data_IF_108086990318
#
_entry.id   IF_108086990318
#
_cell.length_a   1.000
_cell.length_b   1.000
_cell.length_c   1.000
_cell.angle_alpha   90.00
_cell.angle_beta   90.00
_cell.angle_gamma   90.00
#
_symmetry.space_group_name_H-M   'P 1'
#
loop_
_entity.id
_entity.type
_entity.pdbx_description
1 polymer ?
#
# COMPACT_ATOMS: atom_id res chain seq x y z
N UNK A 1 -5.03 -11.70 8.84
CA UNK A 1 -3.75 -11.38 9.25
C UNK A 1 -3.03 -10.65 8.71
N UNK A 2 -3.16 -9.96 7.27
CA UNK A 2 -2.17 -8.82 6.59
C UNK A 2 -2.96 -7.49 7.75
N UNK A 3 -4.50 -7.48 7.65
CA UNK A 3 -5.38 -6.45 8.43
C UNK A 3 -4.44 -6.17 9.63
N UNK A 4 -4.33 -7.36 10.68
CA UNK A 4 -3.93 -7.26 11.97
C UNK A 4 -2.17 -6.48 11.97
N UNK A 5 -1.88 -7.32 11.29
CA UNK A 5 -0.25 -7.02 11.64
C UNK A 5 0.05 -5.84 11.16
N UNK A 6 -0.67 -5.21 9.94
CA UNK A 6 -0.55 -3.24 9.61
C UNK A 6 -0.66 -2.85 11.01
N UNK A 7 -1.94 -3.29 11.50
CA UNK A 7 -2.54 -2.08 12.47
C UNK A 7 -1.64 -2.27 13.42
N UNK A 8 -0.87 -3.76 14.33
CA UNK A 8 0.00 -3.43 15.14
C UNK A 8 1.37 -2.93 15.32
N UNK A 9 1.21 -2.76 13.94
CA UNK A 9 2.51 -2.07 13.09
C UNK A 9 2.38 -0.50 13.05
N UNK A 10 1.05 -0.55 12.99
CA UNK A 10 0.80 0.98 12.61
C UNK A 10 0.60 2.07 13.99
N UNK A 11 0.23 0.86 15.46
CA UNK A 11 0.11 1.51 16.94
C UNK A 11 1.87 1.84 17.39
N UNK A 12 3.23 1.08 16.70
CA UNK A 12 4.33 2.11 17.03
C UNK A 12 4.63 2.89 16.61
N UNK A 13 4.05 3.48 15.52
CA UNK A 13 4.13 4.36 14.22
C UNK A 13 4.68 4.16 13.13
N UNK A 14 4.77 2.61 12.84
CA UNK A 14 5.30 2.43 11.42
C UNK A 14 4.42 2.33 10.93
N UNK A 15 4.66 3.49 9.75
CA UNK A 15 3.89 3.72 8.50
C UNK A 15 3.88 2.31 7.33
N UNK A 16 2.63 2.00 6.52
CA UNK A 16 2.61 0.98 6.07
C UNK A 16 2.71 1.40 4.27
N UNK A 17 3.82 0.65 3.79
CA UNK A 17 3.66 0.99 2.58
C UNK A 17 2.91 -0.15 1.56
N UNK A 18 2.02 -0.13 0.54
CA UNK A 18 1.81 -0.96 -0.21
C UNK A 18 1.34 -0.54 -1.32
N UNK A 19 0.72 -2.12 -2.66
CA UNK A 19 0.36 -1.24 -4.14
C UNK A 19 -0.99 -1.11 -4.13
N UNK A 20 -2.13 -1.17 -3.28
CA UNK A 20 -3.43 -0.62 -3.46
C UNK A 20 -4.42 -1.83 -3.89
N UNK A 21 -3.58 -3.03 -4.13
CA UNK A 21 -3.95 -4.45 -5.10
C UNK A 21 -5.08 -5.02 -3.80
N UNK A 22 -6.23 -5.91 -4.70
CA UNK A 22 -6.95 -6.57 -4.28
C UNK A 22 -6.50 -7.62 -2.86
N UNK A 23 -7.69 -7.69 -1.77
CA UNK A 23 -6.68 -8.76 -0.74
C UNK A 23 -5.98 -8.66 -0.09
N UNK A 24 -4.48 -8.69 -0.02
CA UNK A 24 -3.58 -8.66 1.21
C UNK A 24 -3.35 -6.71 1.21
N UNK A 25 -3.16 -6.15 0.00
CA UNK A 25 -2.83 -4.87 0.04
C UNK A 25 -3.70 -3.73 0.45
N UNK A 26 -4.80 -4.08 -0.10
CA UNK A 26 -6.08 -3.26 0.39
C UNK A 26 -5.87 -3.70 2.16
N UNK A 27 -6.03 -5.02 2.48
CA UNK A 27 -5.97 -5.36 3.80
C UNK A 27 -4.91 -4.39 4.64
N UNK A 28 -3.85 -4.24 4.28
CA UNK A 28 -3.30 -3.78 4.84
C UNK A 28 -3.15 -2.61 4.79
N UNK A 29 -3.79 -2.05 3.92
CA UNK A 29 -4.03 0.12 4.30
C UNK A 29 -5.26 0.02 5.19
N UNK A 30 -6.24 -0.62 5.10
CA UNK A 30 -7.32 -0.57 6.01
C UNK A 30 -7.09 -0.76 7.26
N UNK A 31 -5.71 -1.98 7.71
CA UNK A 31 -5.59 -1.91 8.84
C UNK A 31 -4.77 -0.48 9.77
N UNK A 32 -3.75 0.02 8.56
CA UNK A 32 -3.48 0.87 9.65
C UNK A 32 -4.42 2.14 9.33
N UNK A 33 -5.22 2.30 8.65
CA UNK A 33 -6.10 3.57 8.78
C UNK A 33 -7.00 3.33 9.75
N UNK A 34 -7.33 2.33 10.07
CA UNK A 34 -8.30 2.01 11.60
C UNK A 34 -7.17 2.55 13.13
N UNK A 35 -6.46 3.25 12.71
CA UNK A 35 -5.25 3.08 13.73
C UNK A 35 -5.21 5.04 13.87
N UNK A 36 -5.27 5.25 15.69
CA UNK A 36 -4.96 6.88 15.31
C UNK A 36 -3.73 6.81 14.95
N UNK A 37 -3.55 7.82 13.97
CA UNK A 37 -2.45 8.47 13.99
C UNK A 37 -1.92 7.68 13.02
N UNK A 38 -2.47 6.41 12.20
CA UNK A 38 -1.79 5.68 10.98
C UNK A 38 -1.28 5.86 10.03
N UNK A 39 -0.64 5.98 9.43
CA UNK A 39 -0.21 6.28 7.94
C UNK A 39 0.25 5.79 7.05
N UNK A 40 -0.63 5.13 6.33
CA UNK A 40 0.17 4.25 5.12
C UNK A 40 0.05 5.36 3.10
N UNK A 41 0.71 4.35 2.49
CA UNK A 41 1.16 5.01 1.53
C UNK A 41 0.89 3.83 0.23
N UNK A 42 0.55 4.20 -0.84
CA UNK A 42 0.08 3.24 -2.34
C UNK A 42 1.05 3.79 -2.77
N UNK A 43 1.62 2.69 -3.94
CA UNK A 43 2.33 2.77 -5.10
C UNK A 43 1.25 1.95 -6.03
N UNK A 44 1.34 3.09 -6.94
CA UNK A 44 -0.19 2.60 -7.69
C UNK A 44 1.04 1.54 -9.03
N UNK A 45 0.17 0.90 -9.94
CA UNK A 45 0.28 0.38 -10.95
C UNK A 45 -0.27 1.22 -12.64
N UNK A 46 -0.39 2.49 -12.11
CA UNK A 46 -1.23 3.03 -12.60
C UNK A 46 -0.88 4.41 -12.62
N UNK A 47 -1.71 5.83 -13.20
CA UNK A 47 -1.48 6.97 -13.04
C UNK A 47 -2.20 7.14 -11.54
N UNK A 48 -2.18 8.14 -10.93
CA UNK A 48 -2.57 8.65 -9.49
C UNK A 48 -4.19 8.95 -9.53
N UNK A 49 -4.69 9.15 -10.76
CA UNK A 49 -6.03 9.71 -10.94
C UNK A 49 -6.84 8.77 -12.01
N UNK A 50 -6.41 7.29 -11.59
CA UNK A 50 -7.05 5.92 -11.98
C UNK A 50 -6.84 5.39 -10.51
N UNK A 51 -7.96 5.15 -9.79
CA UNK A 51 -8.53 4.34 -8.29
C UNK A 51 -8.73 3.31 -8.90
N UNK A 52 -7.45 1.95 -8.81
CA UNK A 52 -7.50 1.09 -9.46
C UNK A 52 -7.01 -0.36 -8.14
N UNK A 53 -7.92 -0.71 -7.52
CA UNK A 53 -9.20 -1.49 -8.29
C UNK A 53 -10.05 -0.32 -8.01
N UNK A 54 -11.41 -0.22 -8.39
CA UNK A 54 -12.41 1.16 -8.28
C UNK A 54 -13.27 1.06 -7.29
N UNK A 55 -13.22 0.29 -6.58
CA UNK A 55 -14.05 -0.75 -5.17
C UNK A 55 -12.99 -0.10 -4.05
N UNK A 56 -11.65 0.30 -4.65
CA UNK A 56 -11.26 0.63 -2.74
C UNK A 56 -11.50 2.30 -3.10
N UNK A 57 -12.47 3.11 -3.93
CA UNK A 57 -12.16 4.12 -3.53
C UNK A 57 -12.54 5.09 -2.20
N UNK A 58 -13.01 4.19 -1.59
CA UNK A 58 -13.04 4.79 -0.16
C UNK A 58 -11.72 4.55 0.54
N UNK A 59 -11.24 3.48 0.50
CA UNK A 59 -9.48 3.69 0.99
C UNK A 59 -8.59 4.90 0.80
N UNK A 60 -8.74 4.84 -1.03
CA UNK A 60 -7.77 5.97 -1.54
C UNK A 60 -7.92 7.29 -1.04
N UNK A 61 -9.50 7.76 -0.55
CA UNK A 61 -9.66 8.97 0.19
C UNK A 61 -9.16 8.96 1.48
N UNK A 62 -9.22 7.62 2.35
CA UNK A 62 -8.96 7.79 3.65
C UNK A 62 -7.65 7.69 4.10
N UNK A 63 -6.46 7.24 3.00
CA UNK A 63 -5.14 7.51 3.18
C UNK A 63 -4.80 8.93 2.61
N UNK A 64 -5.21 9.76 2.14
CA UNK A 64 -4.67 10.84 1.63
C UNK A 64 -5.99 11.76 3.29
N UNK A 65 -6.51 11.55 3.21
CA UNK A 65 -7.21 12.60 4.45
C UNK A 65 -6.61 11.90 5.48
N UNK A 66 -5.73 10.87 5.93
CA UNK A 66 -5.22 10.85 7.19
C UNK A 66 -3.55 11.00 7.02
N UNK A 67 -3.15 11.55 6.10
CA UNK A 67 -1.92 12.02 6.35
C UNK A 67 -0.74 11.32 5.42
N UNK A 68 -1.32 9.93 4.97
CA UNK A 68 -1.07 9.14 3.74
C UNK A 68 -0.64 9.87 2.29
N UNK A 69 -0.27 8.99 1.63
CA UNK A 69 -0.44 9.70 0.26
C UNK A 69 -0.55 8.44 -0.87
N UNK A 70 -0.34 8.65 -2.00
CA UNK A 70 -0.56 7.89 -3.32
C UNK A 70 0.54 8.65 -4.62
N UNK A 71 1.40 7.64 -4.48
CA UNK A 71 2.12 7.86 -5.38
C UNK A 71 2.49 6.60 -6.56
N UNK A 72 2.93 7.75 -7.81
CA UNK A 72 2.92 6.33 -9.14
C UNK A 72 4.11 7.03 -9.56
N UNK A 73 4.61 6.16 -10.61
CA UNK A 73 5.79 6.65 -11.46
C UNK A 73 5.22 7.19 -13.03
N UNK A 74 4.37 6.71 -12.93
CA UNK A 74 3.63 6.71 -14.57
C UNK A 74 2.63 8.39 -14.27
N UNK A 75 2.57 8.71 -15.77
CA UNK A 75 2.13 10.42 -15.70
C UNK A 75 0.47 9.62 -14.60
N UNK A 76 -0.23 10.84 -14.28
CA UNK A 76 -1.49 10.70 -13.69
C UNK A 76 -2.57 10.22 -14.37
N UNK A 77 -2.87 10.56 -15.73
CA UNK A 77 -4.07 9.86 -16.36
C UNK A 77 -3.66 8.08 -16.69
N UNK A 78 -2.51 7.85 -16.81
CA UNK A 78 -1.94 6.58 -17.44
C UNK A 78 -2.70 5.21 -16.97
N UNK A 79 -3.42 4.59 -18.21
CA UNK A 79 -4.41 3.73 -17.54
C UNK A 79 -3.67 2.34 -16.67
N UNK A 80 -4.63 1.39 -15.65
CA UNK A 80 -3.76 0.37 -15.52
C UNK A 80 -3.29 -0.57 -16.40
N UNK A 81 -2.58 -1.05 -16.53
CA UNK A 81 -1.87 -1.76 -17.52
C UNK A 81 -1.59 -3.52 -16.61
N UNK A 82 -1.74 -4.36 -16.95
CA UNK A 82 -1.04 -5.85 -16.01
C UNK A 82 0.48 -5.31 -15.91
N UNK A 83 1.29 -5.19 -16.77
CA UNK A 83 2.74 -5.29 -16.86
C UNK A 83 2.97 -4.20 -15.84
N UNK A 84 2.54 -3.15 -15.30
CA UNK A 84 3.06 -1.81 -14.28
C UNK A 84 2.83 -3.00 -12.91
N UNK A 85 1.76 -3.85 -12.77
CA UNK A 85 2.00 -4.25 -11.24
C UNK A 85 3.23 -4.66 -10.89
N UNK A 86 3.58 -5.54 -11.58
CA UNK A 86 5.02 -6.29 -11.07
C UNK A 86 6.23 -5.53 -11.00
N UNK A 87 6.17 -4.33 -12.04
CA UNK A 87 7.31 -3.38 -12.13
C UNK A 87 7.38 -2.23 -10.81
N UNK A 88 5.79 -1.74 -10.39
CA UNK A 88 5.44 -0.97 -9.36
C UNK A 88 6.32 -1.59 -7.82
N UNK A 89 6.12 -2.70 -7.59
CA UNK A 89 6.89 -3.56 -6.10
C UNK A 89 7.87 -3.46 -6.28
N UNK A 90 9.38 -3.26 -6.99
CA UNK A 90 10.24 -2.72 -7.18
C UNK A 90 10.00 -1.24 -6.05
N UNK A 91 9.61 -0.10 -6.38
CA UNK A 91 9.52 1.00 -5.70
C UNK A 91 8.97 0.76 -4.13
N UNK A 92 7.79 -0.17 -3.86
CA UNK A 92 7.51 -0.47 -2.64
C UNK A 92 8.67 -0.93 -1.85
N UNK A 93 9.83 -2.13 -2.38
CA UNK A 93 10.53 -2.71 -1.78
C UNK A 93 11.77 -1.55 -1.52
N UNK A 94 11.86 -0.66 -2.26
CA UNK A 94 13.04 0.31 -2.38
C UNK A 94 12.41 1.37 -1.19
N UNK A 95 10.98 1.62 -1.24
CA UNK A 95 10.86 3.19 0.01
C UNK A 95 10.90 1.78 1.13
N UNK A 96 11.17 0.91 1.57
CA UNK A 96 11.01 0.51 3.07
C UNK A 96 11.96 0.27 3.30
N UNK A 97 11.88 -0.05 4.85
CA UNK A 97 12.79 -0.66 5.45
C UNK A 97 13.21 -2.02 5.86
N UNK A 98 12.04 -2.60 6.07
CA UNK A 98 11.33 -3.91 6.01
C UNK A 98 10.05 -4.48 5.57
N UNK A 99 10.36 -5.50 4.81
CA UNK A 99 9.43 -6.10 3.77
C UNK A 99 9.00 -7.25 4.45
N UNK A 100 7.84 -7.38 4.72
CA UNK A 100 6.82 -8.36 5.37
C UNK A 100 6.37 -9.22 3.77
N UNK A 101 6.40 -10.32 3.62
CA UNK A 101 5.71 -11.24 3.03
C UNK A 101 4.41 -11.92 2.93
N UNK A 102 2.88 -11.70 3.11
CA UNK A 102 2.16 -12.64 3.55
C UNK A 102 1.78 -13.43 2.53
N UNK A 103 1.70 -14.45 2.46
CA UNK A 103 0.60 -15.38 1.52
C UNK A 103 -0.69 -15.85 2.18
N UNK A 104 -1.43 -15.12 0.94
CA UNK A 104 -3.00 -15.28 1.05
C UNK A 104 -3.64 -16.49 0.82
N UNK A 105 -2.50 -17.36 0.06
CA UNK A 105 -2.96 -18.91 -0.39
C UNK A 105 -2.11 -19.39 -1.78
N UNK A 106 -2.27 -20.08 -1.93
CA UNK A 106 -1.00 -20.91 -2.90
C UNK A 106 -0.45 -20.12 -4.25
N UNK A 107 -1.37 -19.14 -4.42
CA UNK A 107 -0.86 -18.43 -5.56
C UNK A 107 -0.75 -16.66 -5.56
N UNK A 108 -0.79 -16.25 -4.18
CA UNK A 108 -0.78 -14.88 -3.92
C UNK A 108 0.49 -14.72 -2.70
N UNK A 109 1.46 -14.34 -2.86
CA UNK A 109 2.30 -13.71 -2.47
C UNK A 109 2.23 -11.82 -2.51
N UNK A 110 1.65 -10.99 -1.38
CA UNK A 110 1.98 -9.79 -1.37
C UNK A 110 2.71 -9.06 -0.28
N UNK A 111 3.15 -8.42 -1.25
CA UNK A 111 4.00 -7.32 -0.13
C UNK A 111 3.32 -6.17 1.18
N UNK A 112 3.61 -6.68 2.37
CA UNK A 112 3.11 -5.65 3.38
C UNK A 112 4.83 -4.66 3.54
N UNK A 113 4.87 -3.42 3.48
CA UNK A 113 6.20 -3.11 3.36
C UNK A 113 6.08 -2.16 4.92
N UNK A 114 7.17 -2.07 5.48
CA UNK A 114 7.35 -0.98 7.06
C UNK A 114 8.30 0.10 6.31
N UNK A 115 7.84 1.51 6.93
CA UNK A 115 8.76 2.45 6.64
C UNK A 115 8.64 2.98 7.80
N UNK A 116 9.73 2.58 8.24
CA UNK A 116 10.40 3.62 10.09
C UNK A 116 10.60 5.27 9.32
N UNK A 117 10.92 5.50 8.18
CA UNK A 117 11.00 6.54 7.83
C UNK A 117 12.63 7.47 8.10
N UNK A 118 13.43 6.68 9.52
CA UNK A 118 14.58 7.12 9.93
C UNK A 118 15.89 6.61 9.11
N UNK A 119 15.69 5.29 8.53
CA UNK A 119 16.66 4.25 7.98
C UNK A 119 16.78 4.31 6.31
N UNK A 120 16.14 5.32 5.57
CA UNK A 120 16.35 4.91 4.16
C UNK A 120 17.28 6.48 3.97
#
# INVERSE_FOLDING_TARGET
MAKDIAAQLARYGVQIVSGFARGIDTASHNGCLGVDGGRTFAVFGSGINHCYPPENRFTYDEIIQKGGGIMSEYRPDTKPLSGFFPMRNRIISGLSDVVIVVEAGVKSGSLITADHSLEQ
#
